data_IF_122012561090
#
_entry.id   IF_122012561090
#
_cell.length_a   1.000
_cell.length_b   1.000
_cell.length_c   1.000
_cell.angle_alpha   90.00
_cell.angle_beta   90.00
_cell.angle_gamma   90.00
#
_symmetry.space_group_name_H-M   'P 1'
#
loop_
_entity.id
_entity.type
_entity.pdbx_description
1 polymer ?
#
# COMPACT_ATOMS: atom_id res chain seq x y z
N UNK A 1 -4.14 -64.40 -24.99
CA UNK A 1 -3.24 -64.44 -26.78
C UNK A 1 -3.55 -66.04 -26.75
N UNK A 2 -3.40 -66.92 -25.86
CA UNK A 2 -4.00 -69.12 -26.33
C UNK A 2 -5.55 -68.60 -27.11
N UNK A 3 -6.39 -67.40 -26.70
CA UNK A 3 -7.96 -67.62 -27.51
C UNK A 3 -7.29 -67.04 -28.59
N UNK A 4 -6.30 -65.87 -29.00
CA UNK A 4 -6.24 -65.93 -30.39
C UNK A 4 -6.04 -66.60 -31.16
N UNK A 5 -5.14 -67.67 -30.63
CA UNK A 5 -4.70 -68.76 -31.07
C UNK A 5 -5.26 -69.93 -31.45
N UNK A 6 -6.26 -70.10 -30.53
CA UNK A 6 -7.28 -70.94 -30.69
C UNK A 6 -8.37 -70.65 -31.83
N UNK A 7 -8.19 -69.03 -31.73
CA UNK A 7 -9.64 -68.68 -32.86
C UNK A 7 -9.10 -68.91 -34.34
N UNK A 8 -7.53 -68.44 -34.30
CA UNK A 8 -6.97 -68.59 -35.83
C UNK A 8 -6.77 -70.18 -36.22
N UNK A 9 -6.55 -70.96 -34.77
CA UNK A 9 -6.06 -72.27 -35.50
C UNK A 9 -7.45 -72.93 -35.85
N UNK A 10 -8.73 -72.49 -35.51
CA UNK A 10 -10.14 -72.82 -35.69
C UNK A 10 -10.34 -72.34 -36.76
N UNK A 11 -9.98 -70.70 -37.28
CA UNK A 11 -10.14 -70.49 -38.68
C UNK A 11 -9.05 -71.13 -40.15
N UNK A 12 -7.61 -71.25 -39.34
CA UNK A 12 -6.97 -72.75 -40.29
C UNK A 12 -7.70 -73.80 -40.49
N UNK A 13 -8.15 -74.34 -39.58
CA UNK A 13 -8.85 -75.66 -39.90
C UNK A 13 -10.12 -75.31 -40.79
N UNK A 14 -11.17 -74.07 -40.70
CA UNK A 14 -11.69 -74.13 -41.78
C UNK A 14 -11.39 -73.58 -43.02
N UNK A 15 -10.40 -73.40 -42.49
CA UNK A 15 -9.87 -72.84 -44.38
C UNK A 15 -9.21 -74.25 -45.05
N UNK A 16 -9.13 -74.80 -44.15
CA UNK A 16 -8.69 -76.36 -44.62
C UNK A 16 -9.97 -77.25 -45.14
N UNK A 17 -10.75 -76.95 -44.65
CA UNK A 17 -12.21 -77.45 -45.16
C UNK A 17 -13.07 -77.32 -46.17
N UNK A 18 -12.57 -75.68 -46.67
CA UNK A 18 -12.95 -75.38 -47.53
C UNK A 18 -13.11 -75.93 -49.47
N UNK A 19 -12.60 -76.96 -49.64
CA UNK A 19 -11.97 -77.85 -50.80
C UNK A 19 -12.04 -79.15 -50.47
N UNK A 20 -12.88 -79.46 -51.69
CA UNK A 20 -13.34 -81.08 -51.24
C UNK A 20 -12.15 -82.17 -51.42
N UNK A 21 -12.16 -82.60 -49.97
CA UNK A 21 -10.64 -83.80 -49.67
C UNK A 21 -11.13 -84.51 -50.55
N UNK A 22 -10.65 -84.59 -51.86
CA UNK A 22 -10.28 -85.97 -51.89
C UNK A 22 -8.92 -86.40 -50.43
N UNK A 23 -8.62 -87.49 -50.31
CA UNK A 23 -8.19 -88.05 -49.67
C UNK A 23 -6.62 -88.36 -49.90
N UNK A 24 -6.15 -87.06 -50.00
CA UNK A 24 -4.46 -87.14 -50.61
C UNK A 24 -4.04 -86.94 -49.40
N UNK A 25 -2.40 -88.13 -49.60
CA UNK A 25 -1.73 -87.77 -48.45
C UNK A 25 -1.38 -86.59 -47.90
N UNK A 26 -0.99 -85.93 -47.10
CA UNK A 26 -0.71 -84.70 -46.45
C UNK A 26 0.60 -84.36 -46.79
N UNK A 27 1.32 -85.21 -47.88
CA UNK A 27 2.96 -84.52 -48.75
C UNK A 27 2.67 -83.81 -50.09
N UNK A 28 0.74 -84.18 -50.38
CA UNK A 28 0.18 -83.57 -51.68
C UNK A 28 -0.59 -82.57 -51.58
N UNK A 29 -1.14 -81.98 -50.55
CA UNK A 29 -1.85 -80.94 -49.90
C UNK A 29 -1.37 -79.94 -49.82
N UNK A 30 -1.46 -78.87 -50.63
CA UNK A 30 -0.73 -77.23 -50.38
C UNK A 30 -1.18 -76.60 -49.17
N UNK A 31 -2.55 -77.21 -48.62
CA UNK A 31 -3.21 -76.62 -47.56
C UNK A 31 -2.74 -76.72 -46.24
N UNK A 32 -2.08 -78.32 -46.67
CA UNK A 32 -0.96 -78.70 -44.99
C UNK A 32 0.04 -77.79 -45.01
N UNK A 33 0.79 -77.81 -46.42
CA UNK A 33 2.15 -77.03 -46.17
C UNK A 33 1.94 -75.48 -45.76
N UNK A 34 0.86 -74.93 -46.47
CA UNK A 34 0.57 -73.50 -46.07
C UNK A 34 0.36 -73.23 -44.38
N UNK A 35 -0.51 -74.01 -44.07
CA UNK A 35 -0.66 -74.43 -42.44
C UNK A 35 0.74 -74.70 -41.70
N UNK A 36 1.22 -75.55 -41.89
CA UNK A 36 2.49 -75.25 -41.58
C UNK A 36 3.62 -74.51 -41.65
N UNK A 37 3.58 -73.56 -43.05
CA UNK A 37 4.21 -72.01 -42.90
C UNK A 37 3.40 -71.26 -42.01
N UNK A 38 2.38 -70.67 -41.81
CA UNK A 38 1.97 -70.17 -40.73
C UNK A 38 2.17 -70.27 -39.52
N UNK A 39 2.20 -71.88 -38.83
CA UNK A 39 2.50 -71.73 -37.63
C UNK A 39 4.04 -71.27 -37.96
N UNK A 40 4.69 -71.83 -38.38
CA UNK A 40 5.92 -71.30 -38.28
C UNK A 40 6.57 -69.84 -38.09
N UNK A 41 5.58 -68.83 -38.96
CA UNK A 41 6.29 -67.54 -38.91
C UNK A 41 5.17 -67.22 -37.34
N UNK A 42 3.49 -67.73 -37.08
CA UNK A 42 3.64 -67.26 -35.75
C UNK A 42 4.27 -67.52 -34.44
N UNK A 43 4.87 -69.17 -34.84
CA UNK A 43 6.04 -69.23 -33.69
C UNK A 43 7.26 -68.19 -33.57
N UNK A 44 7.68 -68.16 -34.84
CA UNK A 44 8.61 -67.26 -34.90
C UNK A 44 8.56 -65.86 -34.61
N UNK A 45 7.51 -65.14 -34.54
CA UNK A 45 6.61 -64.23 -34.16
C UNK A 45 6.47 -64.39 -32.18
N UNK A 46 5.86 -65.19 -31.77
CA UNK A 46 5.71 -65.67 -30.77
C UNK A 46 7.46 -65.87 -30.20
N UNK A 47 8.06 -66.38 -30.71
CA UNK A 47 9.65 -66.33 -30.20
C UNK A 47 10.33 -65.11 -29.87
N UNK A 48 10.23 -64.20 -30.98
CA UNK A 48 10.80 -62.97 -31.29
C UNK A 48 10.26 -61.75 -30.55
N UNK A 49 9.35 -62.41 -29.68
CA UNK A 49 8.59 -61.88 -28.60
C UNK A 49 7.51 -60.27 -29.40
N UNK A 50 6.81 -60.16 -30.51
CA UNK A 50 6.12 -59.21 -30.68
C UNK A 50 5.68 -58.95 -30.05
N UNK A 51 4.51 -59.74 -29.32
CA UNK A 51 3.33 -59.66 -28.22
C UNK A 51 3.78 -58.96 -27.55
N UNK A 52 5.31 -59.24 -26.66
CA UNK A 52 5.16 -58.52 -25.30
C UNK A 52 5.75 -56.82 -25.91
N UNK A 53 6.83 -56.33 -26.89
CA UNK A 53 6.98 -55.70 -27.46
C UNK A 53 5.57 -54.26 -28.04
N UNK A 54 4.22 -55.12 -28.22
CA UNK A 54 3.45 -54.35 -28.23
C UNK A 54 2.83 -54.11 -27.14
N UNK A 55 2.83 -54.68 -26.11
CA UNK A 55 1.96 -54.62 -24.70
C UNK A 55 2.95 -53.65 -23.77
N UNK A 56 4.29 -53.53 -24.37
CA UNK A 56 5.32 -52.76 -23.81
C UNK A 56 5.09 -51.15 -24.08
N UNK A 57 4.79 -51.02 -25.22
CA UNK A 57 4.95 -49.90 -26.20
C UNK A 57 3.33 -49.47 -25.70
N UNK A 58 2.11 -50.19 -25.41
CA UNK A 58 0.88 -49.38 -24.90
C UNK A 58 1.13 -49.69 -23.73
N UNK A 59 1.33 -49.90 -22.80
CA UNK A 59 2.09 -49.76 -21.29
C UNK A 59 2.55 -48.23 -21.18
N UNK A 60 4.00 -47.98 -22.10
CA UNK A 60 4.14 -47.21 -21.80
C UNK A 60 3.52 -45.62 -22.42
N UNK A 61 2.53 -45.94 -23.01
CA UNK A 61 1.77 -44.77 -23.90
C UNK A 61 0.46 -44.35 -22.57
N UNK A 62 0.34 -45.62 -22.10
CA UNK A 62 -1.01 -45.56 -20.99
C UNK A 62 0.04 -44.29 -19.67
N UNK A 63 0.80 -45.60 -19.22
CA UNK A 63 1.92 -44.79 -17.82
C UNK A 63 2.37 -43.14 -18.68
N UNK A 64 2.80 -42.84 -19.41
CA UNK A 64 2.93 -41.20 -19.80
C UNK A 64 1.79 -40.31 -20.12
N UNK A 65 0.08 -41.14 -20.38
CA UNK A 65 -0.82 -40.32 -20.08
C UNK A 65 -0.82 -40.49 -19.12
N UNK A 66 -0.97 -41.06 -18.31
CA UNK A 66 -1.45 -41.07 -16.57
C UNK A 66 -0.33 -39.93 -16.38
N UNK A 67 0.85 -39.95 -16.11
CA UNK A 67 2.06 -39.10 -15.82
C UNK A 67 1.95 -37.41 -16.13
N UNK A 68 1.02 -37.33 -17.19
CA UNK A 68 0.39 -35.98 -18.21
C UNK A 68 -0.57 -35.79 -17.66
N UNK A 69 -1.47 -36.15 -17.11
CA UNK A 69 -2.75 -36.17 -16.35
C UNK A 69 -2.68 -35.86 -15.46
N UNK A 70 -1.35 -36.50 -14.77
CA UNK A 70 -1.76 -35.97 -13.21
C UNK A 70 -0.64 -34.75 -13.04
N UNK A 71 0.18 -34.23 -13.90
CA UNK A 71 0.81 -32.88 -13.88
C UNK A 71 -0.05 -31.84 -14.56
N UNK A 72 -0.87 -32.69 -15.07
CA UNK A 72 -2.10 -31.24 -15.61
C UNK A 72 -3.07 -31.15 -14.29
N UNK A 73 -3.50 -32.24 -13.76
CA UNK A 73 -3.96 -31.82 -12.31
C UNK A 73 -3.24 -31.29 -11.10
N UNK A 74 -2.18 -31.41 -11.09
CA UNK A 74 -0.78 -31.06 -10.13
C UNK A 74 -1.18 -29.48 -10.42
N UNK A 75 -0.80 -28.91 -11.72
CA UNK A 75 -0.75 -27.16 -12.50
C UNK A 75 -1.91 -27.08 -12.12
N UNK A 76 -3.18 -27.53 -12.34
CA UNK A 76 -4.14 -26.81 -12.01
C UNK A 76 -4.46 -26.78 -10.56
N UNK A 77 -4.40 -27.27 -9.38
CA UNK A 77 -4.49 -27.30 -8.26
C UNK A 77 -3.35 -26.00 -7.75
N UNK A 78 -2.49 -25.91 -8.22
CA UNK A 78 -1.16 -24.75 -7.70
C UNK A 78 -1.67 -23.42 -8.02
N UNK A 79 -2.59 -23.48 -9.79
CA UNK A 79 -2.94 -22.55 -9.90
C UNK A 79 -4.49 -21.43 -9.49
N UNK A 80 -4.83 -22.86 -8.73
CA UNK A 80 -6.06 -22.33 -8.11
C UNK A 80 -5.93 -22.23 -6.71
N UNK A 81 -4.79 -22.43 -6.34
CA UNK A 81 -4.02 -22.36 -4.56
C UNK A 81 -3.09 -20.94 -5.27
N UNK A 82 -3.03 -20.40 -6.33
CA UNK A 82 -2.43 -19.01 -6.67
C UNK A 82 -3.33 -17.91 -6.51
N UNK A 83 -4.14 -18.44 -6.98
CA UNK A 83 -5.18 -17.41 -7.50
C UNK A 83 -5.81 -17.29 -5.89
N UNK A 84 -6.37 -18.27 -5.23
CA UNK A 84 -7.00 -17.77 -3.94
C UNK A 84 -6.04 -17.15 -3.02
N UNK A 85 -4.98 -17.37 -3.67
CA UNK A 85 -3.69 -16.73 -2.85
C UNK A 85 -3.66 -15.01 -3.03
N UNK A 86 -3.47 -14.77 -4.42
CA UNK A 86 -3.57 -13.35 -5.31
C UNK A 86 -4.99 -12.76 -4.42
N UNK A 87 -6.17 -13.10 -4.58
CA UNK A 87 -7.63 -12.66 -4.20
C UNK A 87 -7.61 -12.54 -2.92
N UNK A 88 -6.94 -13.33 -1.85
CA UNK A 88 -6.40 -13.09 -0.49
C UNK A 88 -5.71 -11.84 -0.70
N UNK A 89 -4.91 -11.72 -1.08
CA UNK A 89 -3.57 -10.49 -1.03
C UNK A 89 -4.57 -8.81 -1.70
N UNK A 90 -4.89 -9.29 -2.35
CA UNK A 90 -6.01 -8.28 -3.55
C UNK A 90 -6.61 -7.48 -2.06
N UNK A 91 -8.06 -8.44 -1.39
CA UNK A 91 -8.61 -8.05 -0.19
C UNK A 91 -7.68 -7.39 0.88
N UNK A 92 -6.68 -8.23 1.49
CA UNK A 92 -5.61 -7.53 2.34
C UNK A 92 -5.26 -6.34 2.32
N UNK A 93 -4.85 -5.68 0.60
CA UNK A 93 -4.47 -4.85 0.49
C UNK A 93 -5.21 -3.31 -0.23
N UNK A 94 -6.67 -3.83 -0.35
CA UNK A 94 -7.70 -2.67 0.11
C UNK A 94 -8.36 -2.56 1.28
N UNK A 95 -8.00 -3.37 2.15
CA UNK A 95 -8.16 -3.41 3.26
C UNK A 95 -7.02 -2.17 4.16
N UNK A 96 -6.38 -2.43 3.74
CA UNK A 96 -4.76 -1.74 4.42
C UNK A 96 -4.83 -0.41 3.72
N UNK A 97 -5.30 -0.39 2.21
CA UNK A 97 -5.38 1.02 1.64
C UNK A 97 -6.54 2.12 2.23
N UNK A 98 -7.87 1.50 2.74
CA UNK A 98 -9.03 2.02 2.91
C UNK A 98 -8.41 2.21 4.52
N UNK A 99 -7.78 1.77 5.15
CA UNK A 99 -7.22 1.64 6.85
C UNK A 99 -6.21 3.30 6.87
N UNK A 100 -5.19 3.24 6.01
CA UNK A 100 -4.35 4.27 5.34
C UNK A 100 -5.19 5.52 5.29
N UNK A 101 -6.22 5.29 4.03
CA UNK A 101 -6.74 6.76 3.91
C UNK A 101 -7.63 6.91 5.52
N UNK A 102 -8.51 6.55 5.91
CA UNK A 102 -9.31 6.71 6.93
C UNK A 102 -7.89 6.95 8.13
N UNK A 103 -7.00 6.45 8.60
CA UNK A 103 -5.83 6.87 9.53
C UNK A 103 -5.59 8.29 9.44
N UNK A 104 -5.32 8.84 7.77
CA UNK A 104 -4.84 9.82 7.14
C UNK A 104 -6.04 10.84 7.40
N UNK A 105 -6.95 10.55 7.25
CA UNK A 105 -8.23 11.49 7.67
C UNK A 105 -8.26 11.69 8.87
N UNK A 106 -8.32 11.22 9.97
CA UNK A 106 -8.52 11.33 11.22
C UNK A 106 -6.94 12.30 11.80
N UNK A 107 -5.63 11.51 11.27
CA UNK A 107 -4.86 12.38 11.44
C UNK A 107 -4.75 14.36 10.53
N UNK A 108 -5.52 13.87 9.68
CA UNK A 108 -5.82 15.69 9.21
C UNK A 108 -6.34 16.37 9.92
N UNK A 109 -7.86 15.66 10.28
CA UNK A 109 -8.81 16.08 11.51
C UNK A 109 -7.90 16.83 12.79
N UNK A 110 -6.96 15.98 13.21
CA UNK A 110 -6.39 16.30 14.52
C UNK A 110 -5.47 17.57 14.39
N UNK A 111 -4.72 17.18 12.92
CA UNK A 111 -3.96 18.46 13.19
C UNK A 111 -4.77 19.96 12.73
N UNK A 112 -5.41 19.55 11.88
CA UNK A 112 -6.40 20.78 11.71
C UNK A 112 -7.01 21.67 13.05
N UNK A 113 -7.42 20.20 13.58
CA UNK A 113 -7.86 20.78 14.95
C UNK A 113 -7.18 21.41 16.10
N UNK A 114 -5.70 21.11 16.40
CA UNK A 114 -4.46 21.37 16.70
C UNK A 114 -4.54 22.96 16.42
N UNK A 115 -3.92 22.52 15.01
CA UNK A 115 -3.91 24.17 14.14
C UNK A 115 -4.57 25.56 14.53
N UNK A 116 -6.31 24.94 14.69
CA UNK A 116 -7.23 25.84 15.05
C UNK A 116 -7.10 26.35 16.30
N UNK A 117 -6.81 25.70 17.58
CA UNK A 117 -6.45 26.19 18.88
C UNK A 117 -4.76 26.27 19.14
N UNK A 118 -4.07 26.15 18.79
CA UNK A 118 -2.89 27.28 18.34
C UNK A 118 -3.11 28.98 17.96
N UNK A 119 -3.91 29.00 16.80
CA UNK A 119 -4.04 29.99 16.10
C UNK A 119 -4.68 31.06 17.23
N UNK A 120 -6.09 30.24 17.48
CA UNK A 120 -6.96 30.83 18.64
C UNK A 120 -6.20 31.58 19.75
N UNK A 121 -5.44 30.52 20.20
CA UNK A 121 -4.62 30.58 20.95
C UNK A 121 -3.26 32.42 21.20
N UNK A 122 -2.55 31.95 19.79
CA UNK A 122 -1.90 32.68 19.43
C UNK A 122 -2.65 34.25 18.87
N UNK A 123 -3.72 34.34 19.07
CA UNK A 123 -5.03 35.52 17.94
C UNK A 123 -5.11 36.10 19.27
N UNK A 124 -5.33 35.07 20.46
CA UNK A 124 -5.72 36.09 22.12
C UNK A 124 -4.45 36.68 22.51
N UNK A 125 -2.98 35.99 22.79
CA UNK A 125 -1.90 36.42 23.17
C UNK A 125 -1.77 37.99 22.55
N UNK A 126 -2.15 38.06 21.21
CA UNK A 126 -1.57 39.05 20.36
C UNK A 126 -2.74 40.14 20.34
N UNK A 127 -3.92 39.81 20.36
CA UNK A 127 -4.76 40.81 21.06
C UNK A 127 -4.71 41.49 22.40
N UNK A 128 -3.82 40.57 23.69
CA UNK A 128 -3.75 41.30 24.92
C UNK A 128 -2.74 42.71 24.56
N UNK A 129 -1.55 41.73 24.01
CA UNK A 129 -0.61 43.02 23.90
C UNK A 129 -0.69 44.02 22.75
N UNK A 130 -1.83 43.88 22.09
CA UNK A 130 -1.85 44.89 21.30
C UNK A 130 -2.51 45.98 22.16
N UNK A 131 -3.70 46.01 23.20
CA UNK A 131 -4.08 46.24 24.03
C UNK A 131 -3.55 46.73 25.25
N UNK A 132 -2.55 45.99 25.77
CA UNK A 132 -1.56 46.51 26.32
C UNK A 132 -0.63 47.53 26.24
N UNK A 133 -0.68 47.39 24.67
CA UNK A 133 0.15 48.47 23.82
C UNK A 133 -0.35 49.86 23.92
N UNK A 134 -1.76 49.86 23.46
CA UNK A 134 -2.52 50.88 23.21
C UNK A 134 -2.67 51.79 24.88
N UNK A 135 -2.67 51.07 25.75
CA UNK A 135 -2.64 51.51 27.12
C UNK A 135 -1.93 52.21 27.52
N UNK A 136 -0.68 51.51 27.23
CA UNK A 136 1.07 52.61 27.68
C UNK A 136 0.90 53.64 26.45
N UNK A 137 0.46 53.42 25.08
CA UNK A 137 0.52 55.19 24.45
C UNK A 137 -0.09 56.00 24.88
N UNK A 138 -1.23 55.67 25.23
CA UNK A 138 -2.61 56.67 25.67
C UNK A 138 -2.11 56.96 27.17
N UNK A 139 -1.36 56.02 27.97
CA UNK A 139 -1.05 56.70 29.11
C UNK A 139 0.13 57.93 29.26
N UNK A 140 1.15 57.54 27.97
CA UNK A 140 2.40 57.89 27.63
C UNK A 140 1.94 59.61 26.82
N UNK A 141 0.79 59.43 26.06
CA UNK A 141 0.39 60.69 25.40
C UNK A 141 -0.04 61.56 26.23
N UNK A 142 -1.34 60.85 27.71
CA UNK A 142 -1.43 61.74 28.43
C UNK A 142 -0.65 62.64 29.93
N UNK A 143 0.39 61.99 29.60
CA UNK A 143 1.75 62.27 30.44
C UNK A 143 2.16 63.59 29.50
N UNK A 144 2.49 63.38 28.25
CA UNK A 144 3.37 64.36 27.44
C UNK A 144 2.42 65.27 27.06
N UNK A 145 0.94 65.53 27.03
CA UNK A 145 0.19 66.54 27.05
C UNK A 145 0.20 67.18 28.61
N UNK A 146 0.13 66.98 29.60
CA UNK A 146 0.08 67.08 31.08
C UNK A 146 1.46 67.95 31.03
N UNK A 147 2.89 67.56 30.85
CA UNK A 147 4.03 67.82 30.38
C UNK A 147 4.48 69.35 29.80
N UNK A 148 3.42 69.02 28.27
CA UNK A 148 3.61 70.21 27.65
C UNK A 148 2.50 71.53 28.22
N UNK A 149 1.48 70.73 28.69
CA UNK A 149 0.56 71.87 29.63
C UNK A 149 1.27 72.59 30.69
N UNK A 150 1.74 71.96 31.79
CA UNK A 150 2.29 72.50 32.39
C UNK A 150 4.04 73.46 32.49
N UNK A 151 5.06 73.16 31.33
CA UNK A 151 5.66 74.11 31.05
C UNK A 151 5.14 75.26 30.08
N UNK A 152 3.98 75.34 29.35
CA UNK A 152 3.44 76.32 29.13
C UNK A 152 2.27 76.99 30.12
N UNK A 153 2.18 76.70 30.80
CA UNK A 153 1.46 77.17 31.90
C UNK A 153 2.99 78.06 33.10
N UNK A 154 4.40 77.25 33.13
CA UNK A 154 4.91 78.39 34.14
C UNK A 154 5.57 79.06 32.57
N UNK A 155 5.84 78.84 31.56
CA UNK A 155 6.32 79.80 30.51
C UNK A 155 5.19 81.33 30.52
N UNK A 156 4.09 81.34 30.43
CA UNK A 156 3.03 82.40 30.52
C UNK A 156 2.91 83.01 31.76
N UNK A 157 3.47 81.69 33.43
CA UNK A 157 3.49 82.54 34.68
C UNK A 157 4.67 83.40 34.43
N UNK A 158 5.84 83.18 33.84
CA UNK A 158 7.35 83.84 33.87
C UNK A 158 6.95 85.16 32.72
N UNK A 159 6.58 84.86 31.76
CA UNK A 159 5.97 86.47 31.18
C UNK A 159 4.88 87.21 31.87
N UNK A 160 3.89 86.86 32.44
CA UNK A 160 3.16 87.81 33.93
C UNK A 160 3.87 88.49 34.56
N UNK A 161 4.37 87.34 35.14
CA UNK A 161 5.57 87.78 36.42
C UNK A 161 6.80 88.94 35.44
N UNK A 162 7.33 88.78 34.53
CA UNK A 162 7.89 90.30 33.80
C UNK A 162 7.25 90.89 33.23
N UNK A 163 6.05 90.82 33.17
CA UNK A 163 5.35 92.10 32.67
C UNK A 163 4.90 93.00 33.98
N UNK A 164 4.89 92.69 34.98
CA UNK A 164 4.13 92.86 36.03
C UNK A 164 5.24 93.39 36.66
N UNK A 165 6.97 93.14 36.67
CA UNK A 165 8.02 93.62 37.56
C UNK A 165 8.44 94.89 37.22
N UNK A 166 8.11 95.43 38.28
CA UNK A 166 8.72 97.31 38.25
C UNK A 166 9.92 97.07 39.39
N UNK A 167 10.69 98.45 39.41
CA UNK A 167 11.65 97.96 40.53
C UNK A 167 11.86 98.05 42.07
N UNK A 168 10.25 98.64 42.66
CA UNK A 168 9.86 98.51 43.92
C UNK A 168 9.68 96.78 44.26
N UNK A 169 9.07 96.04 43.01
CA UNK A 169 8.57 94.52 43.35
C UNK A 169 9.81 94.29 43.40
N UNK A 170 10.81 94.07 42.29
CA UNK A 170 12.27 93.24 42.26
C UNK A 170 12.82 93.72 44.01
N UNK A 171 13.06 94.52 44.35
CA UNK A 171 13.17 95.25 45.41
C UNK A 171 12.52 94.88 46.59
N UNK A 172 11.16 94.17 46.91
CA UNK A 172 10.70 93.20 47.75
C UNK A 172 11.16 92.07 47.84
N UNK A 173 10.88 91.28 46.89
CA UNK A 173 11.35 89.98 46.39
C UNK A 173 13.15 90.19 46.94
N UNK A 174 14.01 90.55 46.73
CA UNK A 174 15.10 90.84 47.46
C UNK A 174 15.20 90.96 48.91
N UNK A 175 14.67 91.33 49.47
CA UNK A 175 14.51 91.48 50.91
C UNK A 175 14.02 90.40 51.60
N UNK A 176 13.22 90.02 50.98
CA UNK A 176 12.39 88.79 51.42
C UNK A 176 13.06 87.02 51.38
N UNK A 177 14.05 87.78 49.86
CA UNK A 177 14.86 86.37 50.01
C UNK A 177 16.23 86.47 50.68
N UNK A 178 16.40 87.30 51.04
CA UNK A 178 17.19 87.80 52.36
C UNK A 178 17.16 87.41 53.66
N UNK A 179 15.79 87.63 53.76
CA UNK A 179 15.10 87.51 55.10
C UNK A 179 14.22 85.97 55.60
N UNK A 180 14.29 85.24 54.02
CA UNK A 180 14.15 83.45 54.20
C UNK A 180 15.23 82.81 54.28
N UNK A 181 16.31 83.33 53.78
CA UNK A 181 17.43 82.96 53.64
C UNK A 181 18.74 82.90 55.07
N UNK A 182 18.16 84.19 56.12
CA UNK A 182 18.65 84.35 57.41
C UNK A 182 17.86 83.68 58.13
N UNK A 183 16.47 83.66 58.16
CA UNK A 183 16.07 82.37 58.93
C UNK A 183 16.21 80.63 58.51
N UNK A 184 16.62 80.48 57.82
CA UNK A 184 17.33 78.98 57.53
C UNK A 184 18.64 79.12 57.80
N UNK A 185 19.28 80.34 58.09
CA UNK A 185 20.71 79.69 58.67
C UNK A 185 20.84 80.39 60.02
N UNK A 186 19.64 80.56 60.77
CA UNK A 186 19.47 81.24 62.04
C UNK A 186 18.91 79.65 62.72
#
# INVERSE_FOLDING_TARGET
>A
MIDVLLMFASAASEAAHGGGHEAVPLWQDTSAWVSLGFVLVVGLFAYLGVHKSISTALDKRSQSIADELDRARALRDEAQELLAKYQRRQREAEEEAQGIIEQAKKDAHNIAAEARQKIEEQLSRRAKAAEDKIARAESQALAEVRNQTTDLAVDTAREIIRGRMDQGAQSALAEKAIDELRAKFH
#
